data_IF_560033622506
#
_entry.id   IF_560033622506
#
_cell.length_a   1.000
_cell.length_b   1.000
_cell.length_c   1.000
_cell.angle_alpha   90.00
_cell.angle_beta   90.00
_cell.angle_gamma   90.00
#
_symmetry.space_group_name_H-M   'P 1'
#
loop_
_entity.id
_entity.type
_entity.pdbx_description
1 polymer ?
#
# COMPACT_ATOMS: atom_id res chain seq x y z
N UNK A 1 -42.07 -1.45 -2.37
CA UNK A 1 -42.37 -1.70 -4.17
C UNK A 1 -43.86 -2.33 -4.05
N UNK A 2 -45.25 -2.47 -3.15
CA UNK A 2 -45.83 -2.68 -3.78
C UNK A 2 -47.00 -1.21 -4.68
N UNK A 3 -47.32 -0.89 -5.85
CA UNK A 3 -47.29 0.03 -6.52
C UNK A 3 -49.73 -0.43 -6.20
N UNK A 4 -50.15 0.67 -5.40
CA UNK A 4 -51.47 0.52 -4.96
C UNK A 4 -51.95 1.09 -6.71
N UNK A 5 -52.65 -0.46 -7.50
CA UNK A 5 -53.20 -0.01 -8.85
C UNK A 5 -54.56 0.73 -8.37
N UNK A 6 -55.11 1.20 -7.45
CA UNK A 6 -56.59 1.54 -6.97
C UNK A 6 -56.74 2.83 -7.50
N UNK A 7 -55.91 4.23 -7.17
CA UNK A 7 -56.12 5.28 -7.47
C UNK A 7 -55.92 5.77 -9.04
N UNK A 8 -55.31 5.17 -9.45
CA UNK A 8 -55.11 4.98 -10.99
C UNK A 8 -56.46 4.20 -11.85
N UNK A 9 -56.62 3.18 -11.05
CA UNK A 9 -57.89 2.58 -11.78
C UNK A 9 -58.97 3.09 -11.56
N UNK A 10 -59.02 3.88 -10.38
CA UNK A 10 -60.24 4.18 -10.44
C UNK A 10 -60.79 5.90 -10.89
N UNK A 11 -59.55 6.47 -10.93
CA UNK A 11 -59.32 7.80 -11.66
C UNK A 11 -59.54 7.07 -13.30
N UNK A 12 -59.16 6.28 -13.61
CA UNK A 12 -59.02 5.67 -14.72
C UNK A 12 -60.57 5.46 -15.27
N UNK A 13 -61.27 4.28 -14.28
CA UNK A 13 -62.60 3.79 -14.49
C UNK A 13 -63.75 4.82 -14.06
N UNK A 14 -63.35 6.32 -13.79
CA UNK A 14 -64.37 7.28 -13.82
C UNK A 14 -63.82 8.41 -14.62
N UNK A 15 -62.84 8.31 -15.46
CA UNK A 15 -62.45 8.96 -16.89
C UNK A 15 -63.21 8.27 -17.87
N UNK A 16 -63.19 6.76 -17.54
CA UNK A 16 -63.78 6.35 -18.50
C UNK A 16 -65.33 5.87 -18.52
N UNK A 17 -65.97 6.10 -17.25
CA UNK A 17 -67.46 6.05 -17.31
C UNK A 17 -67.62 7.85 -17.37
N UNK A 18 -66.77 8.89 -16.94
CA UNK A 18 -67.12 10.37 -17.47
C UNK A 18 -66.84 10.45 -18.70
N UNK A 19 -66.07 9.88 -19.38
CA UNK A 19 -65.88 9.81 -20.78
C UNK A 19 -67.32 9.34 -21.49
N UNK A 20 -67.70 8.20 -20.90
CA UNK A 20 -68.63 7.37 -21.54
C UNK A 20 -70.11 8.19 -21.21
N UNK A 21 -70.06 8.79 -20.30
CA UNK A 21 -71.03 9.71 -19.76
C UNK A 21 -70.79 10.94 -21.04
N UNK A 22 -69.64 11.31 -20.93
CA UNK A 22 -69.85 12.74 -21.79
C UNK A 22 -69.83 12.29 -23.14
N UNK A 23 -69.50 11.51 -23.59
CA UNK A 23 -69.83 11.12 -24.87
C UNK A 23 -71.70 11.10 -25.73
N UNK A 24 -72.16 10.87 -24.31
CA UNK A 24 -73.77 10.74 -24.33
C UNK A 24 -74.40 11.87 -24.13
N UNK A 25 -73.23 13.29 -23.62
CA UNK A 25 -73.75 14.56 -23.91
C UNK A 25 -73.79 15.33 -25.08
N UNK A 26 -73.18 15.04 -25.80
CA UNK A 26 -73.21 16.17 -27.19
C UNK A 26 -74.46 15.92 -28.14
N UNK A 27 -75.34 15.30 -28.04
CA UNK A 27 -76.67 15.44 -28.40
C UNK A 27 -78.36 15.56 -28.15
N UNK A 28 -78.41 16.31 -27.75
CA UNK A 28 -79.92 16.98 -26.87
C UNK A 28 -79.76 17.89 -27.56
N UNK A 29 -79.71 19.01 -28.50
CA UNK A 29 -80.58 19.98 -29.11
C UNK A 29 -81.68 19.53 -29.11
N UNK A 30 -82.87 19.36 -28.69
CA UNK A 30 -84.50 19.37 -28.97
C UNK A 30 -84.96 19.54 -28.42
N UNK A 31 -85.64 21.41 -28.67
CA UNK A 31 -87.02 21.63 -28.87
C UNK A 31 -88.14 21.12 -28.92
N UNK A 32 -88.36 20.96 -27.79
CA UNK A 32 -89.88 20.34 -26.70
C UNK A 32 -90.19 20.19 -25.04
N UNK A 33 -90.98 21.03 -24.56
CA UNK A 33 -90.61 21.04 -23.40
C UNK A 33 -90.81 19.43 -22.43
N UNK A 34 -91.00 18.55 -22.86
CA UNK A 34 -90.81 16.90 -22.62
C UNK A 34 -90.10 16.75 -21.71
N UNK A 35 -88.88 16.86 -22.49
CA UNK A 35 -87.26 15.61 -22.12
C UNK A 35 -86.40 16.70 -20.88
N UNK A 36 -87.06 18.00 -20.54
CA UNK A 36 -86.15 18.27 -19.45
C UNK A 36 -86.93 17.82 -18.43
N UNK A 37 -87.95 17.37 -18.09
CA UNK A 37 -88.86 16.58 -16.59
C UNK A 37 -87.70 14.87 -16.67
N UNK A 38 -87.05 14.39 -18.05
CA UNK A 38 -86.45 13.30 -18.54
C UNK A 38 -85.14 13.78 -17.82
N UNK A 39 -84.39 14.66 -18.17
CA UNK A 39 -83.28 14.84 -17.45
C UNK A 39 -83.01 15.38 -15.97
N UNK A 40 -83.84 15.74 -15.58
CA UNK A 40 -84.33 16.22 -13.66
C UNK A 40 -84.55 14.98 -13.22
N UNK A 41 -85.09 13.88 -13.88
CA UNK A 41 -85.18 12.63 -13.45
C UNK A 41 -84.03 11.59 -13.02
N UNK A 42 -83.46 11.44 -14.53
CA UNK A 42 -82.02 10.75 -14.55
C UNK A 42 -81.22 11.56 -13.65
N UNK A 43 -80.82 12.79 -13.47
CA UNK A 43 -80.16 13.94 -12.64
C UNK A 43 -80.58 13.36 -11.03
N UNK A 44 -81.69 13.24 -10.78
CA UNK A 44 -82.46 12.95 -9.29
C UNK A 44 -81.66 11.58 -9.15
N UNK A 45 -82.20 10.80 -10.17
CA UNK A 45 -81.37 8.53 -9.73
C UNK A 45 -79.70 9.45 -9.54
N UNK A 46 -79.24 9.79 -10.45
CA UNK A 46 -78.03 10.21 -10.42
C UNK A 46 -77.85 10.39 -8.82
N UNK A 47 -78.30 11.51 -8.52
CA UNK A 47 -77.67 12.70 -6.93
C UNK A 47 -77.98 10.87 -6.11
N UNK A 48 -79.29 10.13 -6.25
CA UNK A 48 -79.37 9.23 -5.12
C UNK A 48 -78.34 8.07 -4.86
N UNK A 49 -77.88 7.69 -6.30
CA UNK A 49 -76.91 7.00 -6.60
C UNK A 49 -75.34 7.31 -5.68
N UNK A 50 -75.02 8.74 -6.28
CA UNK A 50 -74.34 9.73 -5.17
C UNK A 50 -73.93 9.96 -4.33
N UNK A 51 -75.31 10.09 -3.07
CA UNK A 51 -75.48 9.75 -1.96
C UNK A 51 -75.24 8.30 -1.31
N UNK A 52 -75.90 7.41 -2.14
CA UNK A 52 -75.61 6.09 -1.40
C UNK A 52 -73.99 5.92 -1.28
N UNK A 53 -73.42 6.07 -2.64
CA UNK A 53 -72.25 6.30 -2.43
C UNK A 53 -71.46 6.96 -1.69
N UNK A 54 -71.62 7.99 -1.15
CA UNK A 54 -70.97 9.30 -0.22
C UNK A 54 -71.15 7.93 0.99
N UNK A 55 -72.27 7.52 1.48
CA UNK A 55 -72.87 7.16 2.68
C UNK A 55 -71.55 5.69 2.71
N UNK A 56 -71.36 4.79 1.74
CA UNK A 56 -70.92 3.82 1.51
C UNK A 56 -69.25 3.75 1.98
N UNK A 57 -68.47 4.97 1.41
CA UNK A 57 -67.13 4.77 1.26
C UNK A 57 -66.47 5.80 2.34
N UNK A 58 -67.36 7.06 2.57
CA UNK A 58 -66.97 8.40 3.18
C UNK A 58 -65.87 8.58 3.05
N UNK A 59 -65.27 8.81 1.70
CA UNK A 59 -64.31 10.11 1.45
C UNK A 59 -64.68 11.11 1.06
N UNK A 60 -63.97 11.83 1.83
CA UNK A 60 -64.04 13.05 0.97
C UNK A 60 -64.23 14.31 -0.25
N UNK A 61 -63.53 12.72 -1.40
CA UNK A 61 -63.73 13.28 -2.87
C UNK A 61 -65.74 12.55 -2.87
N UNK A 62 -66.06 11.63 -2.51
CA UNK A 62 -67.16 11.21 -2.28
C UNK A 62 -68.56 12.54 -3.16
N UNK A 63 -68.46 13.28 -1.32
CA UNK A 63 -68.72 14.18 -0.84
C UNK A 63 -68.90 15.71 -1.67
N UNK A 64 -67.46 15.81 -2.46
CA UNK A 64 -67.49 16.84 -3.27
C UNK A 64 -68.40 16.35 -4.66
N UNK A 65 -68.09 15.08 -5.07
CA UNK A 65 -69.11 14.40 -6.42
C UNK A 65 -70.49 14.60 -5.77
N UNK A 66 -70.89 13.96 -5.22
CA UNK A 66 -71.97 14.46 -4.83
C UNK A 66 -72.71 15.96 -4.43
N UNK A 67 -72.18 16.86 -4.23
CA UNK A 67 -72.41 18.57 -4.10
C UNK A 67 -72.29 18.75 -6.00
N UNK A 68 -71.35 18.41 -6.48
CA UNK A 68 -71.03 18.79 -7.80
C UNK A 68 -72.52 18.49 -8.92
N UNK A 69 -73.26 17.07 -8.88
CA UNK A 69 -74.02 16.33 -9.12
C UNK A 69 -75.24 16.73 -8.70
N UNK A 70 -75.71 17.78 -6.85
CA UNK A 70 -76.47 18.01 -6.35
C UNK A 70 -76.66 19.88 -7.38
N UNK A 71 -75.26 20.68 -7.11
CA UNK A 71 -75.34 21.92 -8.13
C UNK A 71 -75.63 21.44 -9.82
N UNK A 72 -75.24 20.57 -10.08
CA UNK A 72 -76.34 20.07 -11.58
C UNK A 72 -77.43 19.85 -12.09
N UNK A 73 -78.04 19.14 -10.64
CA UNK A 73 -79.37 19.00 -10.41
C UNK A 73 -80.33 20.21 -9.99
N UNK A 74 -79.44 21.26 -9.40
CA UNK A 74 -80.45 22.51 -9.08
C UNK A 74 -80.11 23.33 -10.13
N UNK A 75 -79.09 23.49 -11.02
CA UNK A 75 -79.34 23.95 -12.14
C UNK A 75 -80.18 23.81 -13.60
N UNK A 76 -80.54 21.93 -13.67
CA UNK A 76 -81.40 21.62 -14.09
C UNK A 76 -83.33 21.78 -13.83
N UNK A 77 -83.16 22.13 -12.58
CA UNK A 77 -84.45 21.88 -12.13
C UNK A 77 -84.72 23.42 -12.02
N UNK A 78 -84.30 24.15 -11.42
CA UNK A 78 -84.39 25.95 -12.09
C UNK A 78 -84.33 25.91 -13.37
N UNK A 79 -84.04 25.13 -14.58
CA UNK A 79 -84.56 25.45 -16.18
C UNK A 79 -85.83 25.16 -16.14
N UNK A 80 -86.21 24.06 -15.72
CA UNK A 80 -87.70 23.35 -15.83
C UNK A 80 -89.10 24.34 -15.15
N UNK A 81 -88.64 24.70 -13.68
CA UNK A 81 -89.15 25.69 -12.98
C UNK A 81 -89.71 26.97 -13.54
N UNK A 82 -88.82 27.69 -14.18
CA UNK A 82 -88.41 29.10 -15.02
C UNK A 82 -89.42 28.72 -16.17
N UNK A 83 -89.38 27.59 -17.00
CA UNK A 83 -89.87 27.19 -18.06
C UNK A 83 -91.67 27.29 -17.79
N UNK A 84 -91.91 26.51 -16.46
CA UNK A 84 -93.55 26.57 -16.02
C UNK A 84 -93.81 27.51 -15.16
N UNK A 85 -93.26 28.60 -15.58
CA UNK A 85 -93.76 30.28 -15.04
C UNK A 85 -93.69 30.93 -13.78
N UNK A 86 -92.97 29.37 -12.78
CA UNK A 86 -92.85 30.07 -11.77
C UNK A 86 -91.95 30.82 -10.83
N UNK A 87 -91.20 31.29 -12.15
CA UNK A 87 -90.09 32.12 -11.61
C UNK A 87 -89.83 33.22 -13.02
N UNK A 88 -89.42 34.59 -12.50
CA UNK A 88 -89.00 35.17 -13.59
C UNK A 88 -87.71 35.64 -13.67
N UNK A 89 -86.94 35.24 -13.49
CA UNK A 89 -85.17 34.96 -13.21
C UNK A 89 -84.35 34.23 -13.62
N UNK A 90 -84.16 34.08 -15.31
CA UNK A 90 -83.78 32.77 -16.29
C UNK A 90 -82.43 33.07 -15.70
N UNK A 91 -81.66 34.59 -15.47
CA UNK A 91 -80.25 34.48 -14.98
C UNK A 91 -79.85 34.21 -13.83
N UNK A 92 -80.68 33.76 -12.47
CA UNK A 92 -80.74 33.52 -11.15
C UNK A 92 -79.61 31.97 -11.16
N UNK A 93 -80.36 31.28 -11.32
CA UNK A 93 -80.71 29.98 -11.52
C UNK A 93 -79.31 29.38 -12.42
N UNK A 94 -79.63 29.84 -13.75
CA UNK A 94 -78.01 29.68 -14.21
C UNK A 94 -76.86 29.83 -13.89
N UNK A 95 -76.99 31.40 -13.42
CA UNK A 95 -75.34 32.28 -13.12
C UNK A 95 -75.08 31.16 -11.59
N UNK A 96 -76.19 30.69 -10.71
CA UNK A 96 -76.29 30.25 -9.16
C UNK A 96 -75.48 28.72 -9.63
N UNK A 97 -75.84 27.87 -10.85
CA UNK A 97 -75.84 26.77 -10.75
C UNK A 97 -73.99 26.57 -11.36
N UNK A 98 -73.89 27.23 -12.54
CA UNK A 98 -72.53 27.38 -13.25
C UNK A 98 -71.41 27.85 -12.31
N UNK A 99 -71.43 28.77 -11.44
CA UNK A 99 -70.41 29.39 -9.97
C UNK A 99 -70.54 28.08 -9.23
N UNK A 100 -71.65 27.72 -8.99
CA UNK A 100 -71.54 26.94 -8.03
C UNK A 100 -70.83 25.49 -8.28
N UNK A 101 -70.50 25.19 -9.72
CA UNK A 101 -70.28 23.68 -10.16
C UNK A 101 -68.69 23.92 -10.73
N UNK A 102 -68.53 25.35 -10.90
CA UNK A 102 -67.29 25.73 -11.14
C UNK A 102 -66.26 25.73 -9.56
N UNK A 103 -67.29 26.36 -8.44
CA UNK A 103 -66.07 26.03 -7.30
C UNK A 103 -66.16 24.88 -6.64
N UNK A 104 -67.07 24.15 -7.07
CA UNK A 104 -66.88 22.75 -6.30
C UNK A 104 -65.84 21.75 -7.35
N UNK A 105 -65.76 21.75 -8.37
CA UNK A 105 -64.66 21.20 -9.44
C UNK A 105 -63.11 21.54 -8.65
N UNK A 106 -63.10 23.41 -8.72
CA UNK A 106 -62.03 23.83 -7.98
C UNK A 106 -61.45 22.85 -6.55
N UNK A 107 -62.62 22.73 -5.94
CA UNK A 107 -62.47 22.63 -4.17
C UNK A 107 -61.84 21.21 -4.29
N UNK A 108 -62.29 20.57 -5.47
CA UNK A 108 -62.35 18.84 -5.34
C UNK A 108 -60.69 18.82 -6.17
N UNK A 109 -60.38 19.49 -6.82
CA UNK A 109 -59.25 19.88 -7.60
C UNK A 109 -57.95 20.03 -6.43
N UNK A 110 -58.15 21.44 -5.25
CA UNK A 110 -57.71 21.41 -4.49
C UNK A 110 -57.39 20.73 -2.84
N UNK A 111 -58.45 19.93 -2.62
CA UNK A 111 -58.56 18.77 -1.60
C UNK A 111 -57.26 17.44 -2.62
N UNK A 112 -57.80 17.30 -3.82
CA UNK A 112 -57.04 16.09 -4.53
C UNK A 112 -55.20 16.54 -4.22
N UNK A 113 -55.12 17.39 -4.64
CA UNK A 113 -53.87 17.79 -4.69
C UNK A 113 -53.05 17.84 -3.35
N UNK A 114 -54.35 18.29 -1.62
CA UNK A 114 -53.43 18.33 -0.67
C UNK A 114 -53.26 16.35 -0.18
N UNK A 115 -54.38 15.82 -0.76
CA UNK A 115 -53.88 14.29 -0.36
C UNK A 115 -52.79 13.61 -1.12
N UNK A 116 -52.62 14.41 -2.37
CA UNK A 116 -51.34 13.71 -2.86
C UNK A 116 -49.93 14.97 -2.37
N UNK A 117 -49.95 15.74 -1.47
CA UNK A 117 -48.68 16.28 -0.97
C UNK A 117 -48.68 15.53 0.29
N UNK A 118 -49.98 15.15 0.84
CA UNK A 118 -49.58 14.23 2.00
C UNK A 118 -48.44 13.22 1.64
N UNK A 119 -49.09 12.29 0.73
CA UNK A 119 -48.48 11.20 0.52
C UNK A 119 -46.76 11.40 0.38
N UNK A 120 -46.46 12.76 -0.12
CA UNK A 120 -45.14 12.97 -0.56
C UNK A 120 -44.16 13.69 0.30
N UNK A 121 -45.03 14.53 1.03
CA UNK A 121 -44.51 14.62 2.50
C UNK A 121 -44.01 13.55 3.32
N UNK A 122 -44.97 12.20 3.25
CA UNK A 122 -44.86 11.12 4.06
C UNK A 122 -43.33 10.16 3.45
N UNK A 123 -42.98 10.64 2.17
CA UNK A 123 -42.27 9.82 1.47
C UNK A 123 -41.03 10.27 1.51
N UNK A 124 -41.08 11.76 1.60
CA UNK A 124 -40.02 12.43 1.82
C UNK A 124 -39.31 12.52 3.51
N UNK A 125 -40.32 12.16 4.95
CA UNK A 125 -40.20 12.13 6.18
C UNK A 125 -39.55 10.74 5.97
N UNK A 126 -39.97 9.66 5.21
CA UNK A 126 -39.01 8.35 5.39
C UNK A 126 -37.56 8.24 4.53
N UNK A 127 -37.73 9.15 3.65
CA UNK A 127 -36.26 9.05 2.78
C UNK A 127 -35.27 10.05 3.58
N UNK A 128 -35.92 11.04 4.18
CA UNK A 128 -34.70 11.79 5.40
C UNK A 128 -34.53 11.18 6.65
N UNK A 129 -35.12 9.74 7.24
CA UNK A 129 -35.20 9.01 8.01
C UNK A 129 -33.90 8.11 7.88
N UNK A 130 -33.90 7.44 6.48
CA UNK A 130 -32.89 6.71 5.56
C UNK A 130 -31.88 7.81 6.03
N UNK A 131 -31.55 8.99 5.70
CA UNK A 131 -30.07 9.47 4.98
C UNK A 131 -29.97 9.66 6.14
N UNK A 132 -30.31 10.15 7.59
CA UNK A 132 -29.92 10.10 9.07
C UNK A 132 -29.12 9.27 9.48
N UNK A 133 -30.04 7.77 9.02
CA UNK A 133 -29.17 6.51 9.47
C UNK A 133 -27.92 6.18 8.70
N UNK A 134 -28.21 6.52 7.04
CA UNK A 134 -27.10 6.51 6.30
C UNK A 134 -25.72 7.60 6.76
N UNK A 135 -26.60 8.59 6.95
CA UNK A 135 -25.27 9.66 7.77
C UNK A 135 -24.41 9.21 9.21
N UNK A 136 -25.42 8.42 10.09
CA UNK A 136 -24.72 8.07 11.26
C UNK A 136 -23.50 6.62 11.24
N UNK A 137 -23.87 6.01 10.29
CA UNK A 137 -23.26 5.04 9.61
C UNK A 137 -21.48 5.38 9.34
N UNK A 138 -21.67 6.76 8.43
CA UNK A 138 -20.82 7.11 8.18
C UNK A 138 -20.31 7.89 8.43
N UNK A 139 -20.41 8.70 9.50
CA UNK A 139 -19.84 9.24 11.13
C UNK A 139 -19.08 8.21 11.65
N UNK A 140 -19.37 6.91 11.87
CA UNK A 140 -19.32 6.14 12.50
C UNK A 140 -17.84 4.81 11.94
N UNK A 141 -18.02 5.24 10.72
CA UNK A 141 -17.01 4.63 9.45
C UNK A 141 -15.92 5.75 9.34
N UNK A 142 -15.92 6.85 9.33
CA UNK A 142 -15.14 7.68 9.68
C UNK A 142 -14.49 7.79 10.88
N UNK A 143 -14.79 8.00 11.68
CA UNK A 143 -14.17 7.66 12.99
C UNK A 143 -13.62 6.36 13.23
N UNK A 144 -13.43 5.13 12.79
CA UNK A 144 -12.99 4.14 13.16
C UNK A 144 -11.59 4.35 12.07
N UNK A 145 -12.11 4.74 10.81
CA UNK A 145 -10.92 5.24 10.04
C UNK A 145 -9.67 5.58 10.61
N UNK A 146 -10.34 7.14 11.24
CA UNK A 146 -9.51 8.05 11.81
C UNK A 146 -8.19 6.85 13.24
N UNK A 147 -9.39 6.19 13.37
CA UNK A 147 -8.56 5.70 14.63
C UNK A 147 -7.53 4.76 14.34
N UNK A 148 -8.32 3.72 12.98
CA UNK A 148 -7.24 2.95 12.13
C UNK A 148 -5.93 3.53 11.80
N UNK A 149 -6.05 4.70 11.22
CA UNK A 149 -4.80 5.57 10.97
C UNK A 149 -3.90 6.06 12.16
N UNK A 150 -4.18 6.46 13.26
CA UNK A 150 -3.28 6.64 14.35
C UNK A 150 -2.41 5.32 14.49
N UNK A 151 -3.35 4.55 14.40
CA UNK A 151 -2.57 3.13 15.27
C UNK A 151 -1.64 2.39 13.89
N UNK A 152 -1.92 2.71 12.73
CA UNK A 152 -1.09 2.49 11.39
C UNK A 152 0.07 3.28 11.73
N UNK A 153 -0.25 4.98 11.60
CA UNK A 153 0.88 5.81 11.79
C UNK A 153 1.90 5.12 12.90
N UNK A 154 1.37 4.56 14.21
CA UNK A 154 2.12 4.63 15.40
C UNK A 154 2.90 3.54 15.14
N UNK A 155 2.72 2.60 14.58
CA UNK A 155 3.40 0.84 14.00
C UNK A 155 4.22 1.57 12.88
N UNK A 156 4.32 2.42 12.14
CA UNK A 156 4.95 3.00 11.14
C UNK A 156 6.06 3.71 11.84
N UNK A 157 5.73 4.93 12.91
CA UNK A 157 7.01 5.17 13.82
C UNK A 157 7.34 4.44 14.15
N UNK A 158 7.15 3.21 14.92
CA UNK A 158 8.12 2.46 15.79
C UNK A 158 8.76 1.57 14.51
N UNK A 159 8.53 1.56 13.62
CA UNK A 159 9.17 0.57 12.40
C UNK A 159 10.59 1.45 11.60
N UNK A 160 10.19 2.65 11.37
CA UNK A 160 11.08 3.86 11.27
C UNK A 160 12.15 3.77 12.48
N UNK A 161 12.09 3.88 13.24
CA UNK A 161 13.01 4.00 14.14
C UNK A 161 13.81 2.44 14.73
N UNK A 162 13.01 1.48 14.55
CA UNK A 162 13.80 0.27 14.28
C UNK A 162 14.78 0.18 13.24
N UNK A 163 14.20 0.47 12.25
CA UNK A 163 15.15 0.67 10.81
C UNK A 163 16.02 1.48 11.14
N UNK A 164 16.19 2.79 11.70
CA UNK A 164 17.41 3.22 12.25
C UNK A 164 18.26 3.30 13.08
N UNK A 165 17.78 2.27 13.80
CA UNK A 165 18.68 1.99 15.02
C UNK A 165 19.76 0.62 14.38
N UNK A 166 18.87 -0.13 12.97
CA UNK A 166 19.26 -1.03 12.20
C UNK A 166 20.46 -0.20 11.25
N UNK A 167 20.16 0.74 10.52
CA UNK A 167 21.25 1.07 10.23
C UNK A 167 22.83 1.63 10.66
N UNK A 168 22.15 2.05 11.82
CA UNK A 168 23.62 2.48 12.98
C UNK A 168 24.49 1.66 13.02
N UNK A 169 23.77 -0.09 13.51
CA UNK A 169 23.86 -1.03 13.35
C UNK A 169 24.96 -1.46 12.14
N UNK A 170 24.39 -1.70 11.01
CA UNK A 170 24.91 -1.77 9.92
C UNK A 170 26.47 -0.83 9.68
N UNK A 171 26.00 0.19 9.70
CA UNK A 171 26.95 1.58 9.45
C UNK A 171 28.57 0.94 10.18
N UNK A 172 27.71 0.48 11.35
CA UNK A 172 29.21 -0.04 12.38
C UNK A 172 29.56 -1.32 12.11
N UNK A 173 29.11 -1.84 11.58
CA UNK A 173 29.66 -3.75 10.97
C UNK A 173 30.45 -3.37 9.52
N UNK A 174 29.84 -2.55 8.53
CA UNK A 174 30.66 -2.35 7.66
C UNK A 174 32.03 -1.55 7.86
N UNK A 175 31.96 -0.81 8.44
CA UNK A 175 33.27 0.01 9.09
C UNK A 175 34.29 -0.96 9.95
N UNK A 176 33.47 -1.82 10.72
CA UNK A 176 34.50 -3.18 11.22
C UNK A 176 34.82 -4.10 10.29
N UNK A 177 34.05 -4.46 9.30
CA UNK A 177 34.52 -5.42 8.40
C UNK A 177 35.73 -5.05 7.27
N UNK A 178 35.37 -3.44 7.03
CA UNK A 178 36.95 -3.27 5.94
C UNK A 178 37.90 -3.11 6.68
N UNK A 179 37.80 -2.83 8.40
CA UNK A 179 39.00 -2.71 8.94
C UNK A 179 39.69 -4.25 9.28
N UNK A 180 38.70 -5.43 9.03
CA UNK A 180 38.97 -6.66 9.07
C UNK A 180 39.64 -6.96 8.05
N UNK A 181 39.13 -6.70 6.72
CA UNK A 181 39.68 -7.05 5.20
C UNK A 181 40.99 -6.48 4.90
N UNK A 182 41.65 -5.42 6.20
CA UNK A 182 42.63 -4.35 6.07
C UNK A 182 43.77 -5.18 6.29
N UNK A 183 43.58 -5.58 7.75
CA UNK A 183 44.27 -7.30 8.29
C UNK A 183 44.82 -7.90 7.96
N UNK A 184 43.35 -8.59 7.20
CA UNK A 184 43.63 -9.42 6.14
C UNK A 184 44.91 -9.24 5.41
N UNK A 185 44.35 -8.52 4.47
CA UNK A 185 45.58 -7.66 3.48
C UNK A 185 47.10 -7.72 4.17
N UNK A 186 47.20 -6.85 5.03
CA UNK A 186 48.49 -6.82 5.64
C UNK A 186 49.02 -8.38 6.10
N UNK A 187 48.07 -9.08 6.31
CA UNK A 187 48.97 -10.99 6.64
C UNK A 187 49.12 -11.55 5.41
N UNK A 188 48.08 -11.26 4.38
CA UNK A 188 48.31 -11.73 3.44
C UNK A 188 50.01 -11.12 2.50
N UNK A 189 50.39 -10.25 2.71
CA UNK A 189 51.32 -9.04 2.27
C UNK A 189 52.21 -10.20 3.38
N UNK A 190 52.80 -10.04 4.28
CA UNK A 190 53.61 -10.85 5.43
C UNK A 190 53.50 -12.11 4.88
N UNK A 191 52.81 -13.05 4.68
CA UNK A 191 53.15 -14.30 4.35
C UNK A 191 53.44 -14.41 2.49
N UNK A 192 53.54 -13.60 1.73
CA UNK A 192 53.99 -13.32 0.80
C UNK A 192 55.52 -13.13 0.75
N UNK A 193 55.94 -11.85 1.13
CA UNK A 193 56.92 -12.05 1.57
C UNK A 193 58.10 -12.81 2.23
N UNK A 194 57.33 -13.84 3.65
CA UNK A 194 57.82 -14.60 3.83
C UNK A 194 58.34 -15.98 3.13
N UNK A 195 57.20 -16.01 1.72
CA UNK A 195 56.76 -17.10 0.61
C UNK A 195 58.44 -16.71 -0.18
N UNK A 196 58.42 -15.91 -0.39
CA UNK A 196 60.18 -15.33 -1.36
C UNK A 196 61.30 -15.60 -0.43
N UNK A 197 61.37 -15.21 0.64
CA UNK A 197 62.36 -15.09 1.63
C UNK A 197 63.06 -16.93 1.51
N UNK A 198 61.82 -17.66 2.02
CA UNK A 198 62.11 -19.01 2.13
C UNK A 198 62.50 -19.36 0.58
N UNK A 199 62.10 -19.62 -0.47
CA UNK A 199 62.48 -19.51 -1.66
C UNK A 199 63.58 -19.20 -2.35
N UNK A 200 64.14 -17.81 -2.01
CA UNK A 200 65.59 -17.68 -1.89
C UNK A 200 66.40 -18.35 -0.86
N UNK A 201 66.17 -19.04 0.39
CA UNK A 201 67.29 -19.66 1.26
C UNK A 201 66.94 -20.91 0.36
N UNK A 202 65.64 -22.04 0.11
CA UNK A 202 65.96 -23.15 -0.98
C UNK A 202 66.99 -22.96 -2.19
N UNK A 203 66.79 -21.67 -2.29
CA UNK A 203 67.81 -21.69 -3.69
C UNK A 203 69.08 -21.61 -3.49
N UNK A 204 69.75 -21.11 -2.38
CA UNK A 204 71.13 -20.67 -1.43
C UNK A 204 71.21 -22.55 -1.42
N UNK A 205 70.58 -23.40 -0.75
CA UNK A 205 70.53 -24.47 -0.14
C UNK A 205 70.64 -25.43 -1.38
N UNK A 206 70.25 -25.07 -2.70
CA UNK A 206 70.48 -26.05 -3.62
C UNK A 206 71.62 -26.40 -4.45
N UNK A 207 72.31 -24.50 -4.23
CA UNK A 207 73.91 -24.37 -5.03
C UNK A 207 74.72 -25.14 -3.92
N UNK A 208 74.31 -25.12 -2.45
CA UNK A 208 75.35 -26.08 -1.79
C UNK A 208 75.12 -27.32 -2.08
N UNK A 209 73.83 -28.14 -2.57
CA UNK A 209 73.55 -29.57 -2.16
C UNK A 209 74.18 -30.01 -3.39
N UNK A 210 74.00 -28.94 -4.80
CA UNK A 210 75.08 -29.42 -5.90
C UNK A 210 76.73 -29.15 -5.72
N UNK A 211 77.38 -28.63 -4.53
CA UNK A 211 78.65 -28.05 -4.57
C UNK A 211 78.86 -29.77 -4.03
N UNK A 212 78.28 -29.96 -2.84
CA UNK A 212 78.45 -31.35 -2.05
C UNK A 212 78.42 -32.75 -2.92
N UNK A 213 77.50 -32.68 -3.85
CA UNK A 213 77.37 -33.91 -4.72
C UNK A 213 78.69 -33.72 -5.85
N UNK A 214 79.04 -32.67 -6.99
CA UNK A 214 80.26 -32.49 -6.89
C UNK A 214 81.44 -32.91 -6.11
N UNK A 215 81.45 -32.61 -4.77
CA UNK A 215 82.95 -33.07 -3.94
C UNK A 215 82.57 -34.49 -3.72
N UNK A 216 81.67 -35.37 -3.79
CA UNK A 216 81.59 -36.53 -3.62
C UNK A 216 81.81 -37.35 -4.77
N UNK A 217 80.75 -36.61 -5.88
CA UNK A 217 81.59 -36.91 -7.59
C UNK A 217 82.82 -37.20 -7.11
N UNK A 218 83.79 -36.13 -7.00
CA UNK A 218 85.37 -36.08 -7.04
C UNK A 218 86.05 -36.72 -6.08
N UNK A 219 85.40 -36.82 -4.70
CA UNK A 219 86.24 -37.60 -3.79
C UNK A 219 85.60 -39.65 -4.24
N UNK A 220 84.89 -39.85 -4.85
CA UNK A 220 84.47 -41.04 -5.26
C UNK A 220 85.84 -41.38 -6.34
N UNK A 221 85.97 -40.43 -7.20
CA UNK A 221 87.01 -40.77 -8.52
C UNK A 221 88.70 -40.78 -7.74
N UNK A 222 88.55 -40.50 -6.68
CA UNK A 222 90.01 -40.27 -6.13
C UNK A 222 89.89 -41.49 -5.32
N UNK A 223 89.00 -41.88 -4.43
CA UNK A 223 88.92 -42.61 -4.06
C UNK A 223 88.99 -44.18 -4.70
N UNK A 224 88.42 -44.57 -6.02
CA UNK A 224 88.59 -45.20 -7.02
C UNK A 224 90.56 -45.50 -7.39
N UNK A 225 90.56 -43.99 -7.94
CA UNK A 225 92.13 -43.81 -8.37
C UNK A 225 93.22 -44.13 -7.22
N UNK A 226 92.97 -44.54 -5.95
CA UNK A 226 93.56 -44.64 -4.73
C UNK A 226 93.52 -46.37 -4.63
N UNK A 227 92.22 -46.94 -4.97
CA UNK A 227 91.94 -48.34 -4.68
C UNK A 227 92.26 -49.61 -5.90
N UNK A 228 92.83 -48.53 -6.92
CA UNK A 228 93.40 -48.92 -8.33
C UNK A 228 95.08 -49.39 -8.11
N UNK A 229 95.18 -47.95 -7.37
CA UNK A 229 96.80 -47.70 -7.01
C UNK A 229 97.56 -49.06 -6.02
N UNK A 230 96.51 -48.89 -4.75
CA UNK A 230 96.75 -49.94 -3.63
C UNK A 230 97.04 -50.91 -4.38
N UNK A 231 96.15 -51.65 -5.45
CA UNK A 231 96.06 -52.79 -6.16
C UNK A 231 97.05 -52.91 -6.81
N UNK A 232 97.67 -51.94 -7.40
CA UNK A 232 98.94 -52.25 -8.11
C UNK A 232 100.07 -52.80 -7.15
N UNK A 233 100.17 -51.98 -5.95
CA UNK A 233 101.37 -52.16 -5.13
C UNK A 233 101.29 -53.58 -4.26
N UNK A 234 100.15 -54.37 -4.39
CA UNK A 234 100.40 -55.69 -4.19
C UNK A 234 100.07 -55.93 -2.74
N UNK A 235 101.03 -56.66 -2.19
CA UNK A 235 100.90 -57.34 -0.61
C UNK A 235 101.23 -55.63 -0.25
N UNK A 236 101.71 -54.80 -0.37
CA UNK A 236 101.63 -53.90 0.37
C UNK A 236 101.41 -52.58 0.64
N UNK A 237 99.49 -52.80 -0.59
CA UNK A 237 98.65 -51.77 -0.55
C UNK A 237 97.52 -52.17 -0.16
N UNK A 238 97.39 -53.47 0.71
CA UNK A 238 96.65 -54.21 1.12
C UNK A 238 95.65 -53.09 2.04
N UNK A 239 96.55 -52.72 3.17
CA UNK A 239 95.86 -51.91 3.93
C UNK A 239 95.22 -50.07 3.44
N UNK A 240 95.94 -50.03 2.30
CA UNK A 240 95.78 -48.36 1.48
C UNK A 240 94.02 -48.76 0.68
N UNK A 241 94.03 -50.10 -0.11
CA UNK A 241 92.91 -50.83 -0.48
C UNK A 241 91.72 -50.77 0.12
N UNK A 242 91.69 -50.81 1.32
CA UNK A 242 90.50 -51.48 2.48
C UNK A 242 89.72 -50.05 2.85
N UNK A 243 90.92 -48.56 3.21
CA UNK A 243 90.87 -47.67 3.33
C UNK A 243 90.32 -46.62 1.98
N UNK A 244 90.70 -46.92 1.02
CA UNK A 244 90.32 -46.49 0.07
C UNK A 244 88.52 -46.89 -0.75
N UNK A 245 88.44 -48.56 -0.39
CA UNK A 245 87.32 -49.12 -0.50
C UNK A 245 86.10 -47.77 0.47
N UNK A 246 86.51 -47.72 1.60
CA UNK A 246 85.64 -47.55 2.55
C UNK A 246 85.10 -46.05 2.10
N UNK A 247 86.49 -44.61 1.67
CA UNK A 247 86.35 -43.59 1.23
C UNK A 247 85.29 -43.51 -0.10
N UNK A 248 85.67 -44.37 -1.22
CA UNK A 248 84.86 -44.70 -2.05
C UNK A 248 82.95 -45.00 -1.67
N UNK A 249 82.97 -45.44 -0.82
CA UNK A 249 81.28 -46.45 -0.20
C UNK A 249 80.77 -44.85 0.36
N UNK A 250 81.61 -44.34 1.24
CA UNK A 250 80.80 -43.36 1.98
C UNK A 250 80.44 -41.91 1.36
N UNK A 251 81.74 -41.78 -0.20
CA UNK A 251 81.00 -40.75 -0.99
C UNK A 251 80.25 -41.41 -1.81
N UNK A 252 79.41 -42.48 -2.23
CA UNK A 252 78.54 -43.21 -3.01
C UNK A 252 77.53 -42.66 -1.28
N UNK A 253 77.36 -43.10 -0.56
CA UNK A 253 76.44 -42.79 0.71
C UNK A 253 76.00 -40.89 0.70
N UNK A 254 77.12 -40.38 0.51
CA UNK A 254 77.43 -38.87 0.30
C UNK A 254 76.08 -38.43 -0.70
N UNK A 255 76.63 -38.89 -1.67
CA UNK A 255 76.01 -38.66 -3.10
C UNK A 255 74.84 -38.85 -2.58
N UNK A 256 73.79 -40.21 -2.39
CA UNK A 256 72.71 -40.49 -2.03
C UNK A 256 72.01 -39.72 -1.27
N UNK A 257 72.16 -39.22 -0.21
CA UNK A 257 72.15 -38.29 0.86
C UNK A 257 71.69 -36.63 0.16
N UNK A 258 72.51 -36.71 -0.55
CA UNK A 258 72.10 -35.25 -1.07
C UNK A 258 70.98 -35.42 -1.91
N UNK A 259 71.37 -36.18 -2.98
CA UNK A 259 70.31 -36.49 -3.83
C UNK A 259 68.93 -36.73 -3.41
N UNK A 260 68.54 -37.09 -2.20
CA UNK A 260 67.18 -37.37 -0.86
C UNK A 260 66.99 -36.03 -1.18
N UNK A 261 68.22 -35.03 -0.71
CA UNK A 261 68.19 -33.72 -0.05
C UNK A 261 67.47 -32.81 -1.09
N UNK A 262 67.78 -33.16 -2.50
CA UNK A 262 67.35 -32.66 -3.88
C UNK A 262 65.96 -32.36 -3.94
N UNK A 263 65.13 -33.78 -3.62
CA UNK A 263 64.06 -34.15 -3.90
C UNK A 263 63.00 -33.45 -2.37
N UNK A 264 63.96 -33.61 -1.56
CA UNK A 264 62.96 -32.46 -0.71
C UNK A 264 62.66 -31.10 -0.73
N UNK A 265 63.97 -30.42 -1.49
CA UNK A 265 64.30 -28.73 -1.36
C UNK A 265 62.81 -28.42 -3.05
N UNK A 266 63.20 -29.69 -3.94
CA UNK A 266 62.44 -29.07 -4.77
C UNK A 266 60.71 -30.02 -4.40
N UNK A 267 60.26 -30.36 -3.07
CA UNK A 267 59.27 -30.27 -2.81
C UNK A 267 58.78 -29.33 -1.92
N UNK A 268 59.67 -28.50 -1.48
CA UNK A 268 59.51 -27.37 -0.28
C UNK A 268 58.95 -26.31 -1.60
N UNK A 269 59.93 -26.38 -2.99
CA UNK A 269 59.65 -25.01 -4.14
C UNK A 269 58.13 -25.40 -4.27
N UNK A 270 58.00 -26.53 -4.69
CA UNK A 270 56.35 -26.45 -5.11
C UNK A 270 55.44 -26.21 -4.07
N UNK A 271 55.82 -25.76 -2.94
CA UNK A 271 55.13 -25.72 -1.69
C UNK A 271 54.48 -24.46 -1.88
N UNK A 272 55.60 -23.66 -1.98
CA UNK A 272 56.07 -22.47 -1.78
C UNK A 272 54.81 -21.32 -2.95
N UNK A 273 55.33 -22.25 -3.99
CA UNK A 273 54.91 -21.64 -5.36
C UNK A 273 53.12 -21.59 -5.28
N UNK A 274 52.62 -23.00 -4.45
CA UNK A 274 51.36 -22.98 -4.55
C UNK A 274 50.78 -21.97 -3.16
N UNK A 275 51.63 -21.79 -2.34
CA UNK A 275 51.44 -20.87 -1.51
C UNK A 275 51.05 -19.30 -1.66
N UNK A 276 52.30 -19.11 -2.78
CA UNK A 276 52.08 -17.85 -3.34
C UNK A 276 50.55 -17.88 -4.53
N UNK A 277 50.35 -19.17 -4.94
CA UNK A 277 48.89 -18.88 -5.62
C UNK A 277 48.13 -18.75 -4.97
N UNK A 278 47.67 -19.06 -3.64
CA UNK A 278 46.55 -18.89 -2.93
C UNK A 278 46.87 -17.67 -2.15
N UNK A 279 47.97 -17.16 -2.07
CA UNK A 279 47.76 -15.78 -1.40
C UNK A 279 46.95 -14.75 -2.23
N UNK A 280 47.73 -14.75 -3.93
CA UNK A 280 46.60 -14.48 -5.13
C UNK A 280 44.95 -14.58 -5.39
N UNK A 281 45.05 -15.67 -5.16
CA UNK A 281 43.47 -15.71 -4.70
C UNK A 281 42.82 -14.73 -3.90
N UNK A 282 43.61 -15.42 -2.43
CA UNK A 282 43.52 -14.49 -1.45
C UNK A 282 43.20 -12.60 -1.32
N UNK A 283 44.02 -11.85 -2.01
CA UNK A 283 44.21 -10.67 -2.60
C UNK A 283 43.24 -9.96 -3.15
N UNK A 284 42.86 -11.25 -4.24
CA UNK A 284 41.28 -11.23 -5.22
C UNK A 284 39.87 -11.07 -4.41
N UNK A 285 40.14 -12.32 -3.46
CA UNK A 285 39.21 -12.49 -2.97
C UNK A 285 38.62 -10.73 -1.72
N UNK A 286 39.72 -10.12 -1.39
CA UNK A 286 39.95 -8.70 -0.71
C UNK A 286 39.45 -7.53 -1.51
N UNK A 287 39.70 -7.94 -2.82
CA UNK A 287 39.19 -6.51 -3.60
C UNK A 287 37.57 -6.59 -3.57
N UNK A 288 37.14 -8.22 -4.31
CA UNK A 288 35.90 -7.97 -4.50
C UNK A 288 34.97 -8.18 -2.94
N UNK A 289 35.13 -8.32 -1.60
CA UNK A 289 34.70 -7.86 -0.61
C UNK A 289 34.49 -6.64 -0.39
N UNK A 290 35.62 -5.95 -0.95
CA UNK A 290 36.37 -4.01 -0.97
C UNK A 290 35.13 -3.57 -1.76
N UNK A 291 34.67 -4.28 -3.02
CA UNK A 291 33.44 -3.89 -3.84
C UNK A 291 32.43 -3.95 -3.22
N UNK A 292 31.84 -4.87 -2.57
CA UNK A 292 31.01 -5.30 -2.29
C UNK A 292 30.51 -4.45 -0.41
N UNK A 293 31.45 -3.83 -0.05
CA UNK A 293 31.52 -2.87 1.18
C UNK A 293 31.22 -1.69 0.82
N UNK A 294 31.36 -1.00 -0.65
CA UNK A 294 31.14 0.15 -1.14
C UNK A 294 29.39 0.13 -1.74
N UNK A 295 28.78 -1.10 -2.11
CA UNK A 295 27.55 -1.20 -2.84
C UNK A 295 26.69 -1.49 -1.46
N UNK A 296 27.40 -1.70 -0.24
CA UNK A 296 26.36 -1.74 0.58
C UNK A 296 27.03 -0.64 1.11
N UNK A 297 27.51 0.75 1.27
CA UNK A 297 27.47 1.90 1.72
C UNK A 297 26.11 2.88 0.87
N UNK A 298 26.45 2.80 -0.77
CA UNK A 298 25.15 3.31 -1.76
C UNK A 298 24.09 2.48 -1.14
N UNK A 299 23.80 1.35 -0.78
CA UNK A 299 22.82 0.50 -0.44
C UNK A 299 21.89 1.10 1.19
N UNK A 300 23.00 1.86 1.91
CA UNK A 300 22.73 2.57 3.20
C UNK A 300 22.25 3.44 3.14
N UNK A 301 22.51 4.58 2.19
CA UNK A 301 22.34 5.44 1.54
C UNK A 301 21.14 6.19 1.28
N UNK A 302 20.52 4.78 0.50
CA UNK A 302 18.96 4.77 -0.26
C UNK A 302 18.15 4.13 0.80
N UNK A 303 18.51 3.57 1.64
CA UNK A 303 17.89 3.09 2.87
C UNK A 303 17.48 4.50 3.81
N UNK A 304 18.62 5.42 3.90
CA UNK A 304 17.95 6.59 4.66
C UNK A 304 17.22 7.12 4.27
N UNK A 305 17.28 7.69 2.57
CA UNK A 305 16.17 8.59 1.72
C UNK A 305 14.92 7.99 2.33
N UNK A 306 14.44 6.84 2.06
CA UNK A 306 13.77 6.35 2.15
C UNK A 306 12.91 6.37 3.30
N UNK A 307 13.74 6.29 4.76
CA UNK A 307 13.45 5.95 5.73
C UNK A 307 12.85 7.81 5.73
N UNK A 308 13.49 8.81 5.45
CA UNK A 308 13.26 10.25 5.40
C UNK A 308 11.87 10.68 4.68
N UNK A 309 11.36 9.71 3.66
CA UNK A 309 9.84 9.89 2.73
C UNK A 309 9.20 9.21 3.77
N UNK A 310 9.41 8.22 4.23
CA UNK A 310 8.40 7.61 5.01
C UNK A 310 7.95 8.32 6.86
N UNK A 311 8.75 9.18 6.96
CA UNK A 311 8.49 9.88 7.95
C UNK A 311 7.76 11.22 7.95
N UNK A 312 8.21 11.47 6.61
CA UNK A 312 7.07 12.49 6.09
C UNK A 312 5.70 12.40 5.26
N UNK A 313 5.45 10.98 4.50
CA UNK A 313 4.45 10.67 4.67
C UNK A 313 3.07 9.93 5.81
N UNK A 314 4.24 9.65 6.84
CA UNK A 314 3.88 9.35 8.02
C UNK A 314 3.62 10.98 8.91
N UNK A 315 3.50 11.91 8.79
CA UNK A 315 3.42 13.41 9.00
C UNK A 315 1.90 13.60 8.52
N UNK A 316 2.29 13.34 6.99
CA UNK A 316 0.65 13.66 5.94
C UNK A 316 -0.20 12.52 6.63
N UNK A 317 -0.85 11.37 6.88
CA UNK A 317 -0.87 10.22 7.75
C UNK A 317 -1.96 10.87 8.67
N UNK A 318 -1.26 11.52 9.99
CA UNK A 318 -1.35 12.00 11.33
C UNK A 318 -2.35 12.99 11.29
N UNK A 319 -1.99 14.14 10.17
CA UNK A 319 -2.58 14.99 9.92
C UNK A 319 -4.06 14.41 9.16
N UNK A 320 -4.04 13.65 8.20
CA UNK A 320 -5.20 13.59 7.94
C UNK A 320 -6.15 12.62 8.45
N UNK A 321 -5.56 11.70 9.40
CA UNK A 321 -6.62 11.18 10.91
C UNK A 321 -7.00 12.16 11.49
N UNK A 322 -6.54 13.13 12.03
CA UNK A 322 -7.02 14.21 12.63
C UNK A 322 -7.93 15.02 12.31
N UNK A 323 -8.10 15.62 10.66
CA UNK A 323 -9.01 15.86 10.08
C UNK A 323 -10.08 15.11 9.42
N UNK A 324 -10.16 13.62 9.65
CA UNK A 324 -11.20 12.60 9.88
C UNK A 324 -12.18 12.47 11.01
N UNK A 325 -11.08 12.50 12.18
CA UNK A 325 -11.89 13.07 13.39
C UNK A 325 -13.15 13.95 13.66
N UNK A 326 -12.28 15.25 13.36
CA UNK A 326 -12.83 16.65 13.54
C UNK A 326 -14.27 16.59 12.46
N UNK A 327 -14.24 15.94 11.50
CA UNK A 327 -14.99 15.86 10.16
C UNK A 327 -15.98 14.91 10.81
N UNK A 328 -15.77 13.32 11.65
CA UNK A 328 -16.78 12.40 12.09
C UNK A 328 -17.54 12.94 13.21
N UNK A 329 -16.88 14.14 14.18
CA UNK A 329 -17.12 15.12 14.63
C UNK A 329 -18.48 15.95 14.32
N UNK A 330 -18.23 16.88 13.44
CA UNK A 330 -18.87 17.72 13.15
C UNK A 330 -19.94 17.02 12.27
N UNK A 331 -20.09 15.72 11.32
CA UNK A 331 -21.42 14.88 11.71
C UNK A 331 -21.60 14.61 12.10
N UNK A 332 -21.26 14.17 13.40
CA UNK A 332 -22.15 13.47 14.58
C UNK A 332 -23.17 14.53 15.55
N UNK A 333 -22.67 15.83 15.33
CA UNK A 333 -23.34 17.24 15.98
C UNK A 333 -24.47 17.64 14.99
N UNK A 334 -24.17 17.12 13.78
CA UNK A 334 -25.23 18.04 12.68
C UNK A 334 -26.49 17.12 12.54
N UNK A 335 -25.99 15.84 12.66
CA UNK A 335 -27.17 14.65 13.51
C UNK A 335 -28.05 14.50 14.32
N UNK A 336 -27.28 14.97 15.47
CA UNK A 336 -27.86 15.24 16.66
C UNK A 336 -29.16 16.56 16.90
N UNK A 337 -28.77 17.55 16.17
CA UNK A 337 -29.16 18.74 15.97
C UNK A 337 -30.54 18.47 15.24
N UNK A 338 -30.64 17.87 13.94
CA UNK A 338 -31.36 17.42 13.21
C UNK A 338 -32.23 16.41 13.93
N UNK A 339 -31.88 15.17 14.99
CA UNK A 339 -33.14 14.35 15.26
C UNK A 339 -33.74 15.13 16.68
N UNK A 340 -33.41 16.64 17.24
CA UNK A 340 -34.05 17.23 17.88
C UNK A 340 -33.48 17.15 19.40
N UNK A 341 -32.54 16.45 19.32
CA UNK A 341 -32.00 16.05 20.87
C UNK A 341 -31.04 16.95 21.57
N UNK A 342 -31.35 18.14 21.01
CA UNK A 342 -31.11 19.62 22.18
C UNK A 342 -31.21 19.19 23.68
N UNK A 343 -31.41 17.77 24.36
CA UNK A 343 -31.36 18.08 25.37
C UNK A 343 -30.73 17.11 26.55
N UNK A 344 -29.64 16.15 25.84
CA UNK A 344 -29.46 15.36 26.90
C UNK A 344 -28.00 15.30 26.86
N UNK A 345 -26.85 15.67 26.08
CA UNK A 345 -25.29 15.40 26.09
C UNK A 345 -24.62 16.61 26.10
N UNK A 346 -25.02 17.79 26.32
CA UNK A 346 -24.13 18.40 26.87
C UNK A 346 -23.27 18.43 27.80
N UNK A 347 -21.46 18.17 27.18
CA UNK A 347 -20.43 17.87 28.32
C UNK A 347 -19.99 16.19 28.45
N UNK A 348 -19.40 15.54 27.69
CA UNK A 348 -17.91 15.23 28.49
C UNK A 348 -16.63 15.48 26.92
N UNK A 349 -16.97 16.86 27.13
CA UNK A 349 -15.18 17.05 26.72
C UNK A 349 -13.86 16.15 27.29
N UNK A 350 -13.95 15.29 26.61
CA UNK A 350 -12.91 14.58 27.34
C UNK A 350 -11.76 14.58 26.36
N UNK A 351 -10.88 15.38 26.54
CA UNK A 351 -9.49 15.79 26.37
C UNK A 351 -9.27 15.58 25.12
N UNK A 352 -9.26 16.47 24.45
CA UNK A 352 -8.21 16.56 23.25
C UNK A 352 -6.78 16.29 24.51
N UNK A 353 -6.05 14.95 23.65
CA UNK A 353 -4.51 14.80 23.98
C UNK A 353 -3.88 15.76 23.55
N UNK A 354 -2.64 16.47 24.30
CA UNK A 354 -2.18 17.19 23.29
C UNK A 354 -1.00 16.69 22.41
N UNK A 355 -1.16 17.78 21.00
CA UNK A 355 -0.49 16.93 19.81
C UNK A 355 0.59 16.55 20.86
N UNK A 356 0.93 15.45 20.20
CA UNK A 356 2.22 14.41 20.15
C UNK A 356 3.10 15.91 18.88
N UNK A 357 3.82 16.29 19.32
CA UNK A 357 5.03 17.29 18.83
C UNK A 357 6.14 15.84 18.74
N UNK A 358 5.90 15.24 17.44
CA UNK A 358 6.67 14.81 16.57
C UNK A 358 8.11 15.38 16.68
N UNK A 359 9.23 15.35 17.84
CA UNK A 359 10.68 16.11 17.51
C UNK A 359 10.86 15.87 16.40
N UNK A 360 11.23 16.37 15.16
CA UNK A 360 11.79 16.47 14.10
C UNK A 360 13.19 15.74 14.51
N UNK A 361 13.71 14.69 14.12
CA UNK A 361 14.76 14.41 14.53
C UNK A 361 15.56 14.73 13.21
N UNK A 362 14.95 15.60 12.64
CA UNK A 362 16.15 16.58 11.51
C UNK A 362 17.56 17.26 12.34
N UNK A 363 17.39 18.15 13.15
CA UNK A 363 18.35 18.54 14.21
C UNK A 363 19.56 17.45 14.46
N UNK A 364 19.00 16.20 14.90
CA UNK A 364 20.18 15.22 15.16
C UNK A 364 21.18 14.83 13.95
N UNK A 365 19.86 14.36 13.22
CA UNK A 365 20.15 13.97 12.00
C UNK A 365 21.37 14.30 11.00
N UNK A 366 21.42 15.47 10.62
CA UNK A 366 22.50 16.72 10.02
C UNK A 366 23.30 16.98 10.97
N UNK A 367 23.63 17.08 11.92
CA UNK A 367 25.14 16.37 12.93
C UNK A 367 25.88 15.28 12.16
N UNK A 368 25.16 14.23 12.45
CA UNK A 368 25.67 13.04 12.38
C UNK A 368 26.14 12.91 10.90
N UNK A 369 25.49 13.22 10.02
CA UNK A 369 25.71 13.13 8.27
C UNK A 369 27.25 14.66 8.82
N UNK A 370 27.34 15.43 9.28
CA UNK A 370 28.60 15.72 9.74
C UNK A 370 29.45 15.57 10.37
N UNK A 371 29.33 14.57 10.98
CA UNK A 371 30.83 14.39 12.08
C UNK A 371 31.03 12.81 10.90
N UNK A 372 30.18 11.25 10.50
CA UNK A 372 30.64 10.80 9.31
C UNK A 372 31.34 11.18 8.30
N UNK A 373 30.96 12.31 7.35
CA UNK A 373 31.82 13.06 6.40
C UNK A 373 32.86 13.23 6.74
N UNK A 374 33.23 14.05 8.09
CA UNK A 374 34.09 14.34 8.16
C UNK A 374 35.26 13.35 9.25
N UNK A 375 35.17 12.56 9.34
CA UNK A 375 35.48 10.96 10.09
C UNK A 375 36.38 10.30 8.57
N UNK A 376 35.36 10.44 7.61
CA UNK A 376 36.05 9.94 5.74
C UNK A 376 37.49 10.61 5.91
N UNK A 377 37.30 11.94 6.14
CA UNK A 377 38.20 13.01 5.86
C UNK A 377 39.28 12.98 5.94
N UNK A 378 39.20 12.81 7.17
CA UNK A 378 40.68 12.37 8.36
C UNK A 378 41.76 11.04 8.02
N UNK A 379 41.16 10.42 7.20
CA UNK A 379 41.85 9.15 7.00
C UNK A 379 42.93 9.68 5.35
N UNK A 380 44.28 9.36 6.18
CA UNK A 380 45.04 9.69 4.99
C UNK A 380 44.87 8.74 3.79
N UNK A 381 44.88 9.52 3.09
CA UNK A 381 44.79 9.03 1.35
C UNK A 381 46.76 8.42 1.36
N UNK A 382 46.65 6.77 2.35
CA UNK A 382 48.33 6.42 2.09
C UNK A 382 48.59 6.06 0.43
N UNK A 383 48.98 6.96 -0.19
CA UNK A 383 49.94 6.52 -1.19
C UNK A 383 49.90 5.27 -2.10
N UNK A 384 48.70 5.41 -2.72
CA UNK A 384 48.95 3.73 -3.37
C UNK A 384 50.90 3.75 -4.18
N UNK A 385 51.09 2.67 -4.12
CA UNK A 385 52.58 2.53 -4.19
C UNK A 385 51.58 1.45 -5.56
N UNK A 386 51.80 2.21 -7.02
CA UNK A 386 51.74 1.67 -7.66
C UNK A 386 53.24 0.80 -8.00
N UNK A 387 53.27 -0.61 -7.41
CA UNK A 387 54.20 -1.36 -7.76
C UNK A 387 54.07 -1.61 -9.42
N UNK A 388 54.52 -1.04 -10.42
CA UNK A 388 54.97 -1.50 -11.90
C UNK A 388 56.18 -2.77 -11.47
N UNK A 389 55.85 -3.70 -11.46
CA UNK A 389 56.82 -4.63 -11.63
C UNK A 389 56.98 -5.28 -12.93
N UNK A 390 57.76 -4.50 -13.60
CA UNK A 390 58.91 -4.59 -14.92
C UNK A 390 58.65 -6.52 -15.03
N UNK A 391 58.06 -7.02 -15.47
CA UNK A 391 57.99 -8.55 -16.62
C UNK A 391 58.54 -7.93 -17.45
N UNK A 392 59.71 -7.54 -18.20
CA UNK A 392 59.57 -8.01 -19.75
C UNK A 392 60.42 -9.34 -19.82
N UNK A 393 59.66 -10.42 -20.31
CA UNK A 393 60.06 -11.04 -21.10
C UNK A 393 60.95 -10.96 -22.42
N UNK A 394 62.22 -11.56 -22.45
CA UNK A 394 63.13 -11.82 -23.40
C UNK A 394 64.32 -12.90 -23.18
#
# INVERSE_FOLDING_TARGET
>A
MNIIPGLFGVSLIIWREVKSNMLLIEIVDLRDGGLNLIGVFFFMIALILALILYYRERTLTHIFFFLIMFGGFMYALGNVLDKWGFSQGELMWDVMGETFSMFMIALTFVVGFVDVLEVRIEQHEQDLERLIDHAEQTAINVANISAELEASAEEVDKAIHGADDHIHQLEKGTLGQVEALKEVERHAISVDENAHEILEHTGDIDQVMKLIASISEETNLLALNASIEAGRAGEHGRGFAVVADEVRKLAEESRSSVSQSGEKIQFIERLIETTVEAIDNVTKEIHEAEEHEEENEVALEEIEETLDQQVVAMDEIVATAQRLELLAEELQEELDIHRGEEGKKAIQTKKTKPSRQIKTGKSEKKEHKQRIKVEKAEIPEEEVIESESVIKVD
#
